data_IF_798468699022
#
_entry.id   IF_798468699022
#
_cell.length_a   1.000
_cell.length_b   1.000
_cell.length_c   1.000
_cell.angle_alpha   90.00
_cell.angle_beta   90.00
_cell.angle_gamma   90.00
#
_symmetry.space_group_name_H-M   'P 1'
#
loop_
_entity.id
_entity.type
_entity.pdbx_description
1 polymer ?
#
# COMPACT_ATOMS: atom_id res chain seq x y z
N UNK A 1 5.40 13.88 20.34
CA UNK A 1 5.04 13.73 18.65
C UNK A 1 6.25 14.22 18.08
N UNK A 2 5.96 15.93 17.67
CA UNK A 2 6.90 16.36 17.17
C UNK A 2 8.00 16.63 17.02
N UNK A 3 8.70 16.56 18.48
CA UNK A 3 10.22 16.35 18.77
C UNK A 3 11.16 14.86 18.34
N UNK A 4 10.22 13.61 18.37
CA UNK A 4 10.37 12.04 18.23
C UNK A 4 9.76 11.64 17.29
N UNK A 5 9.06 12.30 16.07
CA UNK A 5 8.41 11.49 15.31
C UNK A 5 8.94 12.70 13.61
N UNK A 6 9.62 12.32 12.61
CA UNK A 6 10.51 12.42 11.36
C UNK A 6 9.09 13.00 10.65
N UNK A 7 8.80 14.21 10.16
CA UNK A 7 7.61 14.79 8.87
C UNK A 7 6.80 15.14 10.14
N UNK A 8 6.48 14.95 11.47
CA UNK A 8 4.61 14.79 12.00
C UNK A 8 4.10 16.25 12.15
N UNK A 9 5.30 17.21 12.35
CA UNK A 9 4.52 18.75 12.19
C UNK A 9 3.82 19.17 10.88
N UNK A 10 4.33 18.75 9.86
CA UNK A 10 3.63 18.86 8.11
C UNK A 10 2.66 17.92 8.29
N UNK A 11 1.96 16.93 9.02
CA UNK A 11 0.63 16.67 9.00
C UNK A 11 -0.41 17.30 9.61
N UNK A 12 0.00 18.24 10.66
CA UNK A 12 -1.25 19.09 10.54
C UNK A 12 -1.28 20.61 10.22
N UNK A 13 -2.16 20.23 9.42
CA UNK A 13 -2.31 21.83 8.70
C UNK A 13 -3.54 22.99 8.94
N UNK A 14 -3.92 22.37 10.39
CA UNK A 14 -5.43 23.11 11.09
C UNK A 14 -4.43 24.37 11.85
N UNK A 15 -3.32 24.05 12.05
CA UNK A 15 -2.78 24.85 12.77
C UNK A 15 -0.88 25.05 12.02
N UNK A 16 -0.46 26.39 12.59
CA UNK A 16 0.76 26.40 12.50
C UNK A 16 1.83 25.29 13.62
N UNK A 17 2.10 23.97 12.87
CA UNK A 17 2.95 23.23 13.67
C UNK A 17 4.22 23.22 13.69
N UNK A 18 4.53 24.04 13.64
CA UNK A 18 6.05 24.95 13.09
C UNK A 18 6.90 25.75 14.23
N UNK A 19 5.12 26.31 14.99
CA UNK A 19 5.57 27.03 16.37
C UNK A 19 6.53 26.94 17.32
N UNK A 20 6.91 27.31 18.37
CA UNK A 20 7.61 26.55 19.40
C UNK A 20 6.29 26.17 20.30
N UNK A 21 6.72 24.99 20.85
CA UNK A 21 6.13 24.30 22.06
C UNK A 21 4.93 25.39 22.99
N UNK A 22 5.45 26.19 23.11
CA UNK A 22 5.39 27.64 23.74
C UNK A 22 3.61 28.09 22.89
N UNK A 23 4.21 28.83 22.30
CA UNK A 23 3.33 29.15 21.31
C UNK A 23 1.86 28.14 20.71
N UNK A 24 2.54 27.02 20.76
CA UNK A 24 1.30 26.17 20.45
C UNK A 24 0.43 25.43 21.43
N UNK A 25 0.52 25.57 22.61
CA UNK A 25 0.32 25.38 24.10
C UNK A 25 -1.03 26.63 24.40
N UNK A 26 -1.18 27.78 23.60
CA UNK A 26 -1.96 28.72 23.47
C UNK A 26 -2.87 28.71 21.79
N UNK A 27 -2.10 27.87 21.03
CA UNK A 27 -2.96 27.71 19.76
C UNK A 27 -4.37 26.87 19.92
N UNK A 28 -5.55 27.58 19.61
CA UNK A 28 -7.03 27.29 19.72
C UNK A 28 -6.92 25.71 19.27
N UNK A 29 -6.34 25.53 17.85
CA UNK A 29 -6.64 24.62 16.69
C UNK A 29 -5.69 23.29 17.50
N UNK A 30 -4.68 23.86 17.62
CA UNK A 30 -3.66 22.57 18.17
C UNK A 30 -4.16 22.17 19.65
N UNK A 31 -4.67 23.28 20.65
CA UNK A 31 -5.31 22.23 21.68
C UNK A 31 -6.54 21.47 21.28
N UNK A 32 -7.46 21.75 20.37
CA UNK A 32 -8.77 21.08 19.73
C UNK A 32 -7.99 20.03 19.33
N UNK A 33 -7.06 19.76 18.46
CA UNK A 33 -6.48 18.47 17.86
C UNK A 33 -5.69 17.35 19.01
N UNK A 34 -5.00 18.21 20.34
CA UNK A 34 -4.81 17.09 21.67
C UNK A 34 -5.94 16.98 22.13
N UNK A 35 -7.17 17.27 22.45
CA UNK A 35 -8.13 17.09 22.71
C UNK A 35 -9.10 15.60 22.23
N UNK A 36 -8.60 15.96 20.74
CA UNK A 36 -9.22 14.75 19.72
C UNK A 36 -8.42 13.41 20.14
N UNK A 37 -6.93 13.68 20.06
CA UNK A 37 -5.98 12.57 20.54
C UNK A 37 -6.16 11.85 21.86
N UNK A 38 -6.32 12.58 22.62
CA UNK A 38 -6.52 12.01 23.62
C UNK A 38 -7.83 11.79 24.29
N UNK A 39 -8.67 12.16 23.46
CA UNK A 39 -10.39 11.21 23.55
C UNK A 39 -9.71 9.85 22.90
N UNK A 40 -9.51 9.97 21.91
CA UNK A 40 -9.32 8.07 20.59
C UNK A 40 -8.62 7.69 22.05
N UNK A 41 -7.34 7.82 22.90
CA UNK A 41 -6.68 7.14 23.83
C UNK A 41 -7.66 6.56 24.76
N UNK A 42 -7.98 7.92 25.38
CA UNK A 42 -9.39 7.44 26.41
C UNK A 42 -10.25 6.43 25.71
N UNK A 43 -11.35 6.69 24.63
CA UNK A 43 -11.89 5.62 24.48
C UNK A 43 -11.38 4.59 24.31
N UNK A 44 -9.94 4.39 24.05
CA UNK A 44 -9.37 2.58 24.03
C UNK A 44 -8.86 2.28 25.15
N UNK A 45 -8.16 3.18 26.59
CA UNK A 45 -7.98 2.58 27.60
C UNK A 45 -9.38 2.60 28.50
N UNK A 46 -10.58 3.12 28.19
CA UNK A 46 -11.49 2.58 28.58
C UNK A 46 -12.32 1.39 28.68
N UNK A 47 -12.11 0.74 27.70
CA UNK A 47 -12.63 -0.62 27.08
C UNK A 47 -11.41 -1.45 27.05
N UNK A 48 -10.45 -1.66 27.71
CA UNK A 48 -9.55 -2.29 27.38
C UNK A 48 -9.62 -3.94 28.57
N UNK A 49 -10.80 -4.13 29.03
CA UNK A 49 -11.12 -5.13 29.73
C UNK A 49 -12.81 -5.82 28.88
N UNK A 50 -12.91 -5.38 28.03
CA UNK A 50 -13.59 -5.74 27.31
C UNK A 50 -13.23 -5.52 25.71
N UNK A 51 -12.80 -7.09 25.10
CA UNK A 51 -12.19 -7.40 24.01
C UNK A 51 -12.93 -6.82 22.85
N UNK A 52 -14.21 -7.28 22.72
CA UNK A 52 -15.19 -7.14 21.52
C UNK A 52 -15.30 -5.47 21.14
N UNK A 53 -15.64 -4.69 22.44
CA UNK A 53 -16.08 -3.69 22.39
C UNK A 53 -14.29 -2.90 22.15
N UNK A 54 -13.21 -3.09 22.83
CA UNK A 54 -11.78 -2.94 22.52
C UNK A 54 -11.60 -2.87 20.37
N UNK A 55 -12.14 -3.53 20.00
CA UNK A 55 -11.93 -4.18 18.76
C UNK A 55 -12.59 -2.96 17.74
N UNK A 56 -13.92 -3.03 17.90
CA UNK A 56 -15.37 -1.78 17.49
C UNK A 56 -14.28 -0.87 17.36
N UNK A 57 -13.54 -0.40 18.37
CA UNK A 57 -12.98 0.94 18.33
C UNK A 57 -11.62 1.19 17.92
N UNK A 58 -11.18 0.34 17.88
CA UNK A 58 -9.98 -0.02 17.01
C UNK A 58 -10.31 0.19 15.58
N UNK A 59 -11.14 -0.34 14.97
CA UNK A 59 -11.61 -0.76 13.94
C UNK A 59 -12.12 0.98 13.80
N UNK A 60 -13.20 1.44 14.20
CA UNK A 60 -13.86 2.80 14.26
C UNK A 60 -12.73 3.83 14.05
N UNK A 61 -11.96 3.91 14.52
CA UNK A 61 -10.50 4.47 14.57
C UNK A 61 -9.70 4.77 13.99
N UNK A 62 -9.75 3.20 12.95
CA UNK A 62 -8.51 3.28 11.74
C UNK A 62 -9.47 3.42 10.89
N UNK A 63 -10.91 3.12 10.47
CA UNK A 63 -11.70 3.64 9.38
C UNK A 63 -11.98 5.24 9.35
N UNK A 64 -11.85 6.20 10.73
CA UNK A 64 -11.88 7.41 10.94
C UNK A 64 -10.31 7.85 10.18
N UNK A 65 -9.42 7.39 10.40
CA UNK A 65 -7.93 7.71 9.72
C UNK A 65 -7.81 7.38 8.47
N UNK A 66 -8.10 6.31 7.79
CA UNK A 66 -8.09 5.77 6.71
C UNK A 66 -8.85 6.84 5.45
N UNK A 67 -10.22 7.20 6.02
CA UNK A 67 -11.08 8.25 5.47
C UNK A 67 -10.70 9.45 5.18
N UNK A 68 -9.27 9.69 6.11
CA UNK A 68 -8.85 11.22 5.39
C UNK A 68 -8.34 11.46 4.27
N UNK A 69 -8.40 12.77 4.01
CA UNK A 69 -7.68 12.79 2.71
C UNK A 69 -6.43 14.16 2.88
N UNK A 70 -5.50 13.52 2.95
CA UNK A 70 -4.30 12.07 2.54
C UNK A 70 -4.77 12.07 3.37
N UNK A 71 -4.93 10.01 3.15
CA UNK A 71 -5.58 9.01 4.41
C UNK A 71 -4.00 9.24 5.39
N UNK A 72 -4.45 8.93 6.44
CA UNK A 72 -3.52 8.93 7.80
C UNK A 72 -3.41 7.62 8.38
N UNK A 73 -2.04 6.48 7.40
CA UNK A 73 -1.74 4.78 7.61
C UNK A 73 -0.89 4.83 8.51
N UNK A 74 -0.67 3.62 8.47
CA UNK A 74 0.57 3.30 9.42
C UNK A 74 1.99 3.82 9.28
N UNK A 75 2.40 4.46 8.27
CA UNK A 75 3.95 5.30 7.90
C UNK A 75 3.78 6.28 9.49
N UNK A 76 2.62 6.40 9.69
CA UNK A 76 2.34 7.68 10.76
C UNK A 76 2.35 7.06 12.39
N UNK A 77 1.66 6.11 12.07
CA UNK A 77 1.09 5.08 13.28
C UNK A 77 2.76 3.88 13.94
N UNK A 78 3.02 3.62 12.55
CA UNK A 78 4.54 3.17 12.70
C UNK A 78 5.65 3.88 13.80
N UNK A 79 5.71 4.68 13.22
CA UNK A 79 7.09 5.65 13.70
C UNK A 79 6.16 6.54 15.31
N UNK A 80 5.22 6.41 15.45
CA UNK A 80 4.24 6.46 16.87
C UNK A 80 4.85 5.74 17.95
N UNK A 81 4.14 4.81 17.07
CA UNK A 81 4.92 3.29 17.88
C UNK A 81 5.89 2.59 18.28
N UNK A 82 6.99 2.74 17.59
CA UNK A 82 8.66 2.94 17.61
C UNK A 82 9.33 4.28 18.94
N UNK A 83 8.29 5.42 19.12
CA UNK A 83 8.65 6.34 19.74
C UNK A 83 7.79 6.47 21.04
N UNK A 84 6.71 6.15 21.35
CA UNK A 84 5.40 6.41 22.19
C UNK A 84 6.32 6.17 23.75
N UNK A 85 7.14 4.98 24.02
CA UNK A 85 7.80 4.90 25.12
C UNK A 85 8.87 5.72 25.49
N UNK A 86 9.15 7.08 24.46
CA UNK A 86 10.00 8.02 25.32
C UNK A 86 9.09 8.91 25.91
N UNK A 87 7.82 9.14 25.23
CA UNK A 87 6.88 9.95 26.39
C UNK A 87 7.00 9.32 27.57
N UNK A 88 6.47 7.91 27.47
CA UNK A 88 6.41 7.15 28.98
C UNK A 88 7.00 7.45 30.19
N UNK A 89 8.47 7.16 29.60
CA UNK A 89 9.55 7.18 30.00
C UNK A 89 9.58 8.62 31.05
N UNK A 90 9.46 9.72 29.73
CA UNK A 90 9.48 11.18 30.45
C UNK A 90 8.77 11.79 31.34
N UNK A 91 7.29 11.09 30.85
CA UNK A 91 5.98 11.62 31.66
C UNK A 91 5.98 10.77 33.22
N UNK A 92 6.54 9.50 33.47
CA UNK A 92 6.57 8.93 34.10
C UNK A 92 7.51 9.08 35.10
N UNK A 93 8.98 9.08 34.36
CA UNK A 93 10.45 8.87 35.28
C UNK A 93 10.71 6.97 35.11
N UNK A 94 9.82 6.46 34.05
CA UNK A 94 9.65 5.17 34.13
C UNK A 94 11.33 4.62 33.16
N UNK A 95 12.16 3.30 33.27
CA UNK A 95 12.39 2.89 32.58
C UNK A 95 12.01 2.34 31.09
N UNK A 96 12.93 2.27 30.02
CA UNK A 96 12.17 1.65 28.82
C UNK A 96 11.75 0.44 28.30
N UNK A 97 12.11 -0.28 29.53
CA UNK A 97 11.67 -1.93 29.78
C UNK A 97 10.69 -1.42 30.85
N UNK A 98 10.04 -0.69 31.39
CA UNK A 98 9.14 -1.08 32.03
C UNK A 98 7.66 -1.48 31.42
N UNK A 99 6.74 -2.13 32.46
CA UNK A 99 5.37 -2.08 31.86
C UNK A 99 4.87 -1.63 31.63
N UNK A 100 4.37 0.13 31.82
CA UNK A 100 4.19 0.99 31.34
C UNK A 100 4.79 1.01 29.91
N UNK A 101 5.55 1.46 29.63
CA UNK A 101 6.91 1.79 28.35
C UNK A 101 5.87 1.01 27.07
N UNK A 102 6.10 -0.44 27.53
CA UNK A 102 5.54 -2.08 26.88
C UNK A 102 4.32 -1.78 26.69
N UNK A 103 3.23 -1.26 27.49
CA UNK A 103 1.83 -1.34 27.43
C UNK A 103 1.24 -0.45 26.43
N UNK A 104 1.57 0.84 26.19
CA UNK A 104 1.48 1.90 25.97
C UNK A 104 2.12 1.54 24.07
N UNK A 105 3.30 0.92 24.16
CA UNK A 105 3.85 0.38 22.77
C UNK A 105 2.84 -0.80 22.34
N UNK A 106 2.54 -1.50 23.08
CA UNK A 106 1.54 -2.32 22.39
C UNK A 106 -0.04 -1.85 21.89
N UNK A 107 -0.29 -1.44 22.85
CA UNK A 107 -1.39 -0.41 22.59
C UNK A 107 -1.73 -0.02 21.01
N UNK A 108 -0.63 0.90 20.72
CA UNK A 108 -0.19 1.72 19.33
C UNK A 108 0.00 0.83 18.68
N UNK A 109 0.51 -0.41 19.19
CA UNK A 109 0.88 -1.55 18.17
C UNK A 109 -0.49 -2.57 17.71
N UNK A 110 -1.77 -2.82 18.55
CA UNK A 110 -2.82 -2.73 17.92
C UNK A 110 -3.68 -2.54 17.09
N UNK A 111 -3.66 -0.58 17.44
CA UNK A 111 -4.07 -0.04 16.29
C UNK A 111 -3.75 0.04 15.38
N UNK A 112 -2.16 0.03 15.25
CA UNK A 112 -1.51 0.47 13.94
C UNK A 112 -1.13 -1.32 12.93
N UNK A 113 -2.13 -2.36 13.77
CA UNK A 113 -2.69 -3.98 12.78
C UNK A 113 -3.81 -3.44 12.37
N UNK A 114 -4.67 -3.25 13.29
CA UNK A 114 -5.76 -2.48 12.91
C UNK A 114 -6.14 -2.04 11.29
N UNK A 115 -5.21 -0.62 11.41
CA UNK A 115 -5.58 0.26 10.53
C UNK A 115 -4.24 -0.66 9.08
N UNK A 116 -3.49 -1.38 9.77
CA UNK A 116 -2.95 -1.81 8.20
C UNK A 116 -3.88 -2.65 7.93
N UNK A 117 -5.37 -3.78 8.46
CA UNK A 117 -5.70 -4.68 8.07
C UNK A 117 -7.03 -4.05 7.53
N UNK A 118 -7.72 -3.09 8.16
CA UNK A 118 -8.76 -2.14 7.26
C UNK A 118 -8.12 -1.72 6.20
N UNK A 119 -6.92 -1.33 6.09
CA UNK A 119 -6.53 -0.84 4.23
C UNK A 119 -6.25 -1.37 3.68
N UNK A 120 -5.79 -2.80 4.01
CA UNK A 120 -5.69 -3.88 2.72
C UNK A 120 -7.32 -4.37 1.94
N UNK A 121 -8.14 -4.42 3.36
CA UNK A 121 -9.83 -4.96 3.30
C UNK A 121 -10.25 -3.80 2.12
N UNK A 122 -10.20 -2.06 2.25
CA UNK A 122 -10.38 -0.83 1.54
C UNK A 122 -10.06 -1.13 -0.14
N UNK A 123 -8.96 -1.73 0.04
CA UNK A 123 -8.66 -2.01 -1.36
C UNK A 123 -8.91 -3.70 -1.79
N UNK A 124 -9.50 -3.95 -1.55
CA UNK A 124 -10.51 -5.55 -1.75
C UNK A 124 -9.68 -6.63 -2.00
N UNK A 125 -8.28 -6.82 -1.27
CA UNK A 125 -7.69 -8.15 -1.36
C UNK A 125 -7.58 -8.88 0.08
N UNK A 126 -7.84 -10.43 -0.15
CA UNK A 126 -8.23 -11.34 0.76
C UNK A 126 -6.75 -11.65 1.43
N UNK A 127 -6.19 -12.16 2.31
CA UNK A 127 -5.07 -13.23 2.76
C UNK A 127 -4.93 -14.20 1.50
N UNK A 128 -5.90 -14.56 1.61
CA UNK A 128 -5.67 -16.07 0.74
C UNK A 128 -5.07 -15.32 -1.13
N UNK A 129 -5.35 -13.59 -1.23
CA UNK A 129 -4.68 -12.79 -2.77
C UNK A 129 -3.50 -12.76 -2.06
N UNK A 130 -3.58 -12.16 -1.65
CA UNK A 130 -1.72 -11.48 -0.68
C UNK A 130 -0.78 -12.73 -1.24
N UNK A 131 -1.05 -13.98 -0.26
CA UNK A 131 -0.38 -15.18 -0.55
C UNK A 131 -0.42 -15.96 -1.85
N UNK A 132 -1.66 -15.92 -2.50
CA UNK A 132 -1.28 -16.71 -3.82
C UNK A 132 -0.71 -15.49 -4.90
N UNK A 133 -0.69 -14.31 -4.79
CA UNK A 133 0.30 -13.30 -5.59
C UNK A 133 1.81 -13.33 -5.14
N UNK A 134 2.15 -13.52 -4.12
CA UNK A 134 3.34 -14.13 -3.44
C UNK A 134 3.90 -14.86 -4.18
N UNK A 135 3.28 -16.20 -3.74
CA UNK A 135 3.32 -17.42 -4.43
C UNK A 135 3.58 -17.75 -6.05
N UNK A 136 2.54 -17.13 -6.63
CA UNK A 136 2.55 -17.24 -7.87
C UNK A 136 3.40 -16.60 -8.79
N UNK A 137 3.72 -15.14 -8.06
CA UNK A 137 4.92 -14.48 -8.92
C UNK A 137 6.42 -15.44 -8.80
N UNK A 138 6.53 -15.97 -7.27
CA UNK A 138 8.14 -16.58 -7.29
C UNK A 138 7.33 -17.97 -8.17
N UNK A 139 6.56 -18.63 -8.45
CA UNK A 139 6.66 -20.13 -9.61
C UNK A 139 7.04 -19.25 -10.75
N UNK A 140 6.27 -18.07 -11.47
CA UNK A 140 6.45 -17.81 -12.35
C UNK A 140 8.20 -17.05 -12.52
N UNK A 141 8.81 -16.61 -11.75
CA UNK A 141 10.38 -16.48 -12.20
C UNK A 141 10.94 -17.29 -11.61
N UNK A 142 10.20 -18.16 -10.91
CA UNK A 142 11.09 -19.47 -10.60
C UNK A 142 11.23 -20.18 -12.04
N UNK A 143 10.40 -20.79 -12.80
CA UNK A 143 9.82 -21.23 -14.06
C UNK A 143 10.80 -20.46 -15.25
N UNK A 144 10.65 -19.06 -15.44
CA UNK A 144 11.13 -18.32 -16.16
C UNK A 144 12.90 -18.14 -16.08
N UNK A 145 13.89 -18.62 -14.98
CA UNK A 145 14.70 -18.20 -14.46
C UNK A 145 15.29 -17.31 -14.28
N UNK A 146 14.14 -16.04 -13.80
CA UNK A 146 14.18 -14.95 -13.61
C UNK A 146 13.19 -13.85 -13.58
N UNK A 147 13.35 -12.60 -12.67
CA UNK A 147 12.11 -12.08 -13.04
C UNK A 147 12.33 -11.05 -14.14
N UNK A 148 13.08 -10.73 -14.93
CA UNK A 148 13.30 -10.27 -15.83
C UNK A 148 12.48 -11.26 -17.31
N UNK A 149 12.89 -12.23 -17.03
CA UNK A 149 12.67 -13.19 -18.08
C UNK A 149 10.64 -13.16 -17.88
N UNK A 150 10.29 -13.77 -16.65
CA UNK A 150 9.09 -13.70 -16.35
C UNK A 150 8.23 -12.27 -16.43
N UNK A 151 8.63 -11.16 -16.14
CA UNK A 151 8.42 -9.84 -16.89
C UNK A 151 7.98 -9.46 -18.81
N UNK A 152 9.40 -10.34 -19.26
CA UNK A 152 9.34 -10.37 -20.40
C UNK A 152 7.89 -11.16 -20.95
N UNK A 153 7.64 -12.42 -20.49
CA UNK A 153 6.72 -13.69 -21.06
C UNK A 153 5.40 -12.74 -20.61
N UNK A 154 5.50 -12.08 -19.58
CA UNK A 154 3.96 -11.54 -19.51
C UNK A 154 3.76 -10.35 -20.51
N UNK A 155 4.44 -9.25 -20.54
CA UNK A 155 4.55 -8.29 -21.50
C UNK A 155 4.22 -8.80 -22.97
N UNK A 156 4.92 -9.64 -23.43
CA UNK A 156 5.01 -9.92 -24.73
C UNK A 156 3.48 -10.91 -24.64
N UNK A 157 2.91 -11.79 -23.64
CA UNK A 157 1.46 -12.14 -23.71
C UNK A 157 0.45 -11.00 -23.70
N UNK A 158 0.79 -9.86 -22.86
CA UNK A 158 -0.11 -8.51 -22.68
C UNK A 158 -0.32 -8.08 -24.28
N UNK A 159 1.01 -8.25 -24.98
CA UNK A 159 0.97 -7.59 -26.24
C UNK A 159 -0.10 -8.24 -27.53
N UNK A 160 -0.11 -9.66 -27.20
CA UNK A 160 -1.11 -10.42 -27.92
C UNK A 160 -2.09 -10.34 -27.55
N UNK A 161 -2.68 -10.23 -26.08
CA UNK A 161 -3.98 -10.92 -25.63
C UNK A 161 -4.96 -9.51 -25.15
N UNK A 162 -4.23 -8.37 -24.97
CA UNK A 162 -4.85 -7.32 -24.55
C UNK A 162 -5.10 -6.63 -25.65
N UNK A 163 -6.51 -5.96 -25.43
CA UNK A 163 -6.73 -4.92 -27.11
C UNK A 163 -6.27 -3.28 -26.76
N UNK A 164 -5.90 -2.99 -28.44
CA UNK A 164 -5.00 -1.55 -27.70
C UNK A 164 -3.80 -1.67 -27.08
N UNK A 165 -3.12 -2.70 -26.60
CA UNK A 165 -1.90 -2.53 -25.65
C UNK A 165 -0.72 -2.78 -26.87
N UNK A 166 -0.51 -3.15 -28.10
CA UNK A 166 0.47 -3.05 -28.67
C UNK A 166 0.45 -1.06 -29.29
N UNK A 167 -0.72 -0.17 -29.83
CA UNK A 167 -0.48 0.91 -29.60
C UNK A 167 0.05 1.68 -29.30
N UNK A 168 0.01 1.40 -27.50
CA UNK A 168 -0.23 2.07 -26.75
C UNK A 168 2.26 2.83 -26.81
N UNK A 169 2.66 1.66 -27.12
CA UNK A 169 3.98 1.62 -27.19
C UNK A 169 4.80 2.12 -28.17
N UNK A 170 5.43 2.84 -28.56
CA UNK A 170 5.62 3.90 -29.41
C UNK A 170 7.38 3.93 -29.52
N UNK A 171 7.71 3.82 -28.16
CA UNK A 171 8.96 3.54 -28.18
C UNK A 171 10.21 2.43 -29.24
N UNK A 172 9.54 1.72 -29.50
CA UNK A 172 9.63 0.38 -29.96
C UNK A 172 8.85 -0.24 -31.06
N UNK A 173 8.99 -0.61 -31.75
CA UNK A 173 7.62 -1.30 -32.89
C UNK A 173 7.10 -2.78 -31.57
N UNK A 174 6.17 -2.20 -31.50
CA UNK A 174 5.47 -3.29 -30.61
C UNK A 174 4.82 -4.06 -31.77
N UNK A 175 5.00 -4.34 -32.81
CA UNK A 175 4.58 -5.40 -33.71
C UNK A 175 5.23 -6.09 -34.59
N UNK A 176 6.33 -5.83 -34.41
CA UNK A 176 7.36 -7.02 -34.47
C UNK A 176 7.22 -8.76 -33.66
N UNK A 177 7.83 -9.51 -34.55
CA UNK A 177 7.80 -10.64 -33.58
C UNK A 177 8.79 -10.70 -32.05
N UNK A 178 8.20 -11.62 -31.33
CA UNK A 178 8.57 -11.57 -30.28
C UNK A 178 10.33 -11.79 -30.20
N UNK A 179 11.00 -13.06 -30.93
CA UNK A 179 11.94 -12.86 -31.03
C UNK A 179 12.75 -11.59 -31.62
N UNK A 180 12.17 -10.72 -31.75
CA UNK A 180 12.55 -9.63 -32.30
C UNK A 180 12.61 -8.53 -31.12
N UNK A 181 11.74 -8.46 -31.22
CA UNK A 181 11.16 -7.48 -29.24
C UNK A 181 12.09 -8.02 -28.23
N UNK A 182 12.76 -9.58 -28.00
CA UNK A 182 13.90 -9.80 -27.34
C UNK A 182 14.51 -8.82 -27.14
N UNK A 183 14.76 -9.01 -28.40
CA UNK A 183 16.40 -7.66 -28.63
C UNK A 183 16.56 -7.09 -28.83
N UNK A 184 15.09 -6.05 -28.54
CA UNK A 184 15.07 -4.37 -28.69
C UNK A 184 15.24 -3.99 -27.47
N UNK A 185 16.59 -3.34 -27.66
CA UNK A 185 16.78 -2.51 -26.25
C UNK A 185 15.85 -1.69 -25.66
N UNK A 186 14.89 -0.90 -26.18
CA UNK A 186 13.55 -0.24 -25.77
C UNK A 186 12.52 -0.75 -25.48
N UNK A 187 12.38 -1.85 -25.66
CA UNK A 187 11.53 -3.08 -25.24
C UNK A 187 12.18 -3.64 -23.71
N UNK A 188 13.31 -4.13 -23.82
CA UNK A 188 13.76 -4.35 -22.69
C UNK A 188 14.26 -3.62 -21.50
N UNK A 189 14.40 -2.00 -21.90
CA UNK A 189 14.25 -0.92 -20.68
C UNK A 189 12.71 -1.16 -20.19
N UNK A 190 11.43 -1.09 -20.95
CA UNK A 190 10.28 -1.19 -20.75
C UNK A 190 9.84 -2.03 -20.04
N UNK A 191 10.39 -3.91 -20.35
CA UNK A 191 10.16 -4.61 -19.54
C UNK A 191 10.94 -4.26 -18.26
N UNK A 192 12.20 -3.80 -17.80
CA UNK A 192 12.50 -3.82 -16.85
C UNK A 192 11.92 -3.21 -15.92
N UNK A 193 11.18 -1.85 -16.50
CA UNK A 193 10.27 -0.88 -15.97
C UNK A 193 8.97 -1.13 -15.51
N UNK A 194 8.72 -2.31 -16.05
CA UNK A 194 6.95 -2.89 -15.49
C UNK A 194 7.71 -3.91 -14.41
N UNK A 195 8.44 -4.58 -14.22
CA UNK A 195 8.71 -5.70 -13.93
C UNK A 195 9.08 -5.07 -12.61
N UNK A 196 9.97 -3.95 -12.01
CA UNK A 196 10.43 -3.51 -11.11
C UNK A 196 8.92 -2.84 -10.40
N UNK A 197 8.06 -2.20 -11.13
CA UNK A 197 6.79 -1.64 -10.59
C UNK A 197 5.70 -2.88 -9.83
N UNK A 198 6.33 -3.87 -11.05
CA UNK A 198 5.28 -5.27 -10.13
C UNK A 198 6.11 -5.66 -8.97
N UNK A 199 7.00 -6.39 -8.39
CA UNK A 199 7.93 -6.49 -7.79
C UNK A 199 7.95 -5.14 -6.37
N UNK A 200 7.62 -4.12 -6.76
CA UNK A 200 7.44 -3.23 -5.72
C UNK A 200 6.28 -3.54 -5.32
N UNK A 201 5.59 -3.86 -6.40
CA UNK A 201 3.39 -4.30 -5.53
C UNK A 201 3.53 -5.39 -4.87
N UNK A 202 4.43 -6.64 -5.34
CA UNK A 202 4.34 -7.68 -4.54
C UNK A 202 5.09 -7.93 -3.15
N UNK A 203 6.22 -7.00 -3.54
CA UNK A 203 7.08 -7.29 -2.00
C UNK A 203 6.46 -6.52 -0.42
N UNK A 204 5.48 -5.72 -1.11
CA UNK A 204 4.74 -4.43 -0.33
C UNK A 204 3.59 -5.14 -0.20
N UNK A 205 2.76 -6.13 -0.59
CA UNK A 205 1.54 -6.53 -0.75
C UNK A 205 1.20 -7.04 0.51
N UNK A 206 2.08 -7.35 1.57
CA UNK A 206 1.55 -7.82 3.11
C UNK A 206 2.14 -6.73 4.13
N UNK A 207 2.14 -5.29 3.36
CA UNK A 207 2.21 -3.80 3.87
C UNK A 207 1.22 -2.93 3.26
N UNK A 208 0.30 -3.32 3.68
CA UNK A 208 -1.30 -2.31 3.31
C UNK A 208 -0.53 -1.11 2.54
N UNK A 209 0.16 -0.76 3.12
CA UNK A 209 0.68 1.02 3.00
C UNK A 209 1.55 1.20 2.20
N UNK A 210 2.83 0.35 2.59
CA UNK A 210 3.72 0.56 1.48
C UNK A 210 3.07 0.04 -0.39
N UNK A 211 2.07 -0.73 0.29
CA UNK A 211 1.27 -1.08 -1.10
C UNK A 211 0.49 -0.13 -1.41
N UNK A 212 -0.33 0.70 -0.81
CA UNK A 212 -1.68 1.47 -1.17
C UNK A 212 -0.37 2.58 -1.66
N UNK A 213 0.62 3.03 -1.34
CA UNK A 213 1.21 3.90 -1.82
C UNK A 213 2.36 3.64 -2.71
N UNK A 214 2.58 2.44 -3.12
CA UNK A 214 3.26 2.32 -4.17
C UNK A 214 1.98 2.27 -5.13
N UNK A 215 0.87 1.65 -4.80
CA UNK A 215 -0.32 1.89 -6.04
C UNK A 215 -0.90 3.22 -6.54
N UNK A 216 -0.85 4.36 -5.35
CA UNK A 216 -0.93 5.74 -5.78
C UNK A 216 0.10 6.24 -6.53
N UNK A 217 1.60 6.02 -6.38
CA UNK A 217 2.36 6.35 -6.76
C UNK A 217 2.46 5.76 -8.17
N UNK A 218 2.35 4.49 -8.65
CA UNK A 218 2.15 4.32 -9.93
C UNK A 218 1.19 4.50 -10.96
N UNK A 219 -0.37 5.00 -10.24
CA UNK A 219 -1.42 5.31 -10.48
C UNK A 219 -1.13 6.71 -11.02
N UNK A 220 -0.65 7.57 -10.10
CA UNK A 220 0.19 9.31 -10.92
C UNK A 220 1.08 9.18 -11.82
N UNK A 221 1.93 8.27 -11.68
CA UNK A 221 2.98 8.38 -13.06
C UNK A 221 2.28 7.75 -14.13
N UNK A 222 1.70 7.04 -14.25
CA UNK A 222 1.05 6.87 -15.18
C UNK A 222 -0.29 7.44 -15.59
N UNK A 223 -0.83 8.39 -15.04
CA UNK A 223 -1.38 9.42 -15.08
C UNK A 223 -1.22 10.68 -15.95
N UNK A 224 0.15 11.18 -15.27
CA UNK A 224 1.10 11.85 -15.96
C UNK A 224 1.85 12.02 -16.92
N UNK A 225 1.62 10.79 -17.43
CA UNK A 225 2.32 10.24 -19.14
C UNK A 225 1.75 11.29 -19.80
N UNK A 226 2.31 11.07 -21.26
CA UNK A 226 1.75 12.15 -22.76
C UNK A 226 2.12 10.92 -23.68
N UNK A 227 1.36 10.79 -24.25
CA UNK A 227 -0.03 10.95 -23.67
C UNK A 227 -0.71 9.69 -22.11
N UNK A 228 -1.62 10.07 -21.72
CA UNK A 228 -2.13 9.58 -20.50
C UNK A 228 -2.54 7.67 -20.97
N UNK A 229 -2.05 7.07 -19.33
CA UNK A 229 -2.15 5.83 -19.65
C UNK A 229 -3.37 5.39 -18.45
N UNK A 230 -4.76 5.29 -18.63
CA UNK A 230 -5.31 4.86 -17.99
C UNK A 230 -5.98 4.31 -17.88
N UNK A 231 -7.88 4.17 -17.42
CA UNK A 231 -8.12 2.96 -17.64
C UNK A 231 -8.83 2.04 -18.79
N UNK A 232 -8.26 3.23 -19.85
CA UNK A 232 -8.36 2.55 -21.31
C UNK A 232 -7.77 1.45 -21.63
N UNK A 233 -6.57 1.12 -20.87
CA UNK A 233 -5.68 0.42 -20.93
C UNK A 233 -5.30 -0.94 -19.80
N UNK A 234 -5.79 -0.66 -18.44
CA UNK A 234 -5.53 -0.87 -17.76
C UNK A 234 -7.06 -2.13 -16.99
N UNK A 235 -8.11 -1.70 -17.98
CA UNK A 235 -9.52 -2.20 -17.53
C UNK A 235 -9.59 -3.24 -18.52
N UNK A 236 -8.89 -3.87 -19.45
CA UNK A 236 -8.55 -4.78 -20.78
C UNK A 236 -7.92 -5.67 -19.69
N UNK A 237 -6.91 -4.94 -19.10
CA UNK A 237 -6.00 -5.90 -18.48
C UNK A 237 -6.26 -6.55 -17.70
N UNK A 238 -6.96 -5.52 -16.43
CA UNK A 238 -7.90 -6.43 -15.37
C UNK A 238 -8.32 -7.82 -15.96
N UNK A 239 -9.08 -7.32 -17.43
CA UNK A 239 -10.13 -8.60 -17.29
C UNK A 239 -9.32 -9.95 -18.04
N UNK A 240 -8.09 -9.53 -18.55
CA UNK A 240 -7.86 -10.89 -19.26
C UNK A 240 -6.35 -11.14 -18.55
N UNK A 241 -5.93 -11.03 -17.30
CA UNK A 241 -4.64 -11.80 -16.51
C UNK A 241 -4.93 -12.52 -16.32
N UNK A 242 -6.04 -12.97 -15.54
CA UNK A 242 -6.48 -14.35 -15.22
C UNK A 242 -5.82 -15.50 -16.13
N UNK A 243 -5.85 -15.03 -17.51
CA UNK A 243 -5.86 -16.31 -18.42
C UNK A 243 -4.10 -16.63 -18.86
N UNK A 244 -3.64 -15.32 -18.20
CA UNK A 244 -1.87 -15.91 -18.27
C UNK A 244 -1.18 -16.52 -17.10
N UNK A 245 -2.19 -15.80 -15.82
CA UNK A 245 -1.85 -17.08 -14.95
C UNK A 245 -2.00 -18.43 -14.61
N UNK A 246 -3.20 -18.50 -15.86
CA UNK A 246 -3.94 -19.56 -15.69
C UNK A 246 -3.05 -20.60 -16.63
N UNK A 247 -2.69 -20.09 -17.91
CA UNK A 247 -1.63 -20.84 -19.02
C UNK A 247 -0.35 -20.74 -18.30
N UNK A 248 0.26 -19.95 -17.41
CA UNK A 248 1.81 -19.87 -17.17
C UNK A 248 2.01 -20.73 -16.35
N UNK A 249 1.36 -20.90 -15.16
CA UNK A 249 0.91 -22.01 -13.91
C UNK A 249 0.67 -23.21 -14.07
N UNK A 250 -0.25 -23.73 -15.04
CA UNK A 250 -0.59 -24.64 -15.35
C UNK A 250 -2.15 -24.82 -14.30
N UNK A 251 -2.82 -23.58 -13.99
CA UNK A 251 -3.39 -23.66 -13.35
C UNK A 251 -5.06 -23.62 -14.00
N UNK A 252 -6.21 -23.88 -12.96
CA UNK A 252 -8.02 -23.86 -13.47
C UNK A 252 -8.17 -22.28 -13.11
N UNK A 253 -8.58 -21.73 -14.00
CA UNK A 253 -9.64 -20.09 -13.31
C UNK A 253 -9.89 -20.09 -12.16
N UNK A 254 -10.01 -21.04 -11.32
CA UNK A 254 -10.65 -20.93 -10.03
C UNK A 254 -10.04 -21.30 -8.99
N UNK A 255 -8.62 -21.43 -9.27
CA UNK A 255 -7.12 -21.20 -8.59
C UNK A 255 -7.43 -20.00 -7.80
N UNK A 256 -7.08 -19.98 -6.71
CA UNK A 256 -6.67 -18.75 -6.22
C UNK A 256 -6.08 -17.43 -6.78
N UNK A 257 -4.60 -18.15 -7.29
CA UNK A 257 -3.58 -17.29 -8.07
C UNK A 257 -4.60 -16.38 -9.50
N UNK A 258 -5.40 -17.04 -10.08
CA UNK A 258 -5.86 -16.43 -11.35
C UNK A 258 -6.43 -15.24 -10.55
N UNK A 259 -7.51 -15.49 -9.86
CA UNK A 259 -8.32 -14.68 -9.09
C UNK A 259 -7.42 -13.10 -8.37
N UNK A 260 -6.50 -13.67 -7.57
CA UNK A 260 -5.27 -12.60 -6.92
C UNK A 260 -5.25 -11.62 -7.65
N UNK A 261 -4.46 -12.12 -8.89
CA UNK A 261 -3.98 -11.13 -9.97
C UNK A 261 -5.28 -10.33 -10.68
N UNK A 262 -6.44 -10.46 -10.28
CA UNK A 262 -7.32 -9.91 -11.15
C UNK A 262 -8.03 -8.99 -9.93
N UNK A 263 -7.67 -9.31 -9.22
CA UNK A 263 -8.31 -8.60 -7.66
C UNK A 263 -7.20 -7.34 -7.85
N UNK A 264 -5.72 -7.56 -7.38
CA UNK A 264 -5.09 -6.78 -7.95
C UNK A 264 -5.24 -5.80 -8.67
N UNK A 265 -5.67 -5.91 -9.90
CA UNK A 265 -5.30 -5.19 -10.76
C UNK A 265 -6.92 -3.97 -10.98
N UNK A 266 -8.00 -4.68 -9.88
CA UNK A 266 -9.23 -4.24 -9.64
C UNK A 266 -8.97 -3.08 -8.75
N UNK A 267 -8.36 -3.63 -7.67
CA UNK A 267 -7.61 -2.39 -6.53
C UNK A 267 -7.12 -1.46 -6.92
N UNK A 268 -6.39 -1.46 -7.95
CA UNK A 268 -5.17 -0.30 -9.11
C UNK A 268 -5.77 0.55 -9.99
N UNK A 269 -7.06 0.05 -9.98
CA UNK A 269 -7.90 0.60 -11.45
C UNK A 269 -9.13 1.62 -10.55
N UNK A 270 -9.07 0.95 -9.18
CA UNK A 270 -10.09 1.71 -8.30
C UNK A 270 -9.01 3.29 -7.97
N UNK A 271 -7.93 2.94 -7.41
CA UNK A 271 -6.67 4.26 -7.31
C UNK A 271 -6.82 4.65 -8.31
N UNK A 272 -6.95 4.29 -9.71
CA UNK A 272 -6.74 4.99 -11.22
C UNK A 272 -8.20 6.11 -11.25
N UNK A 273 -8.79 5.36 -10.53
CA UNK A 273 -10.42 6.40 -10.98
C UNK A 273 -10.59 7.71 -9.74
N UNK A 274 -10.39 7.52 -8.58
CA UNK A 274 -9.87 8.52 -7.70
C UNK A 274 -8.67 9.51 -8.01
#
# INVERSE_FOLDING_TARGET
MFNNVPNMRDRFTKFNAHKSDEALKTDAEFLKQVDAIIGGFETLINNLDDTDLLLDRLESLADEHLEKKPAISSNYFGSLQKKIHLFIEGALSVGSDSDEARAWTHLVGSLNKVIKDHAIHNLGLSDVDREALVSSWNQLTGRAGGSRNAGTNLVLWMLDNVPNMRDRFTKFNARQSDDNLRKDTEFVKQVDLITGGLESMIDNVNNPILFHDAMVRLADAHMNLKPRVGLEYFSPLQRHIHTYIEKALGVSADSAAPRAWTDLLTAFNNVLKD
#
